data_IF_494395915130
#
_entry.id   IF_494395915130
#
_cell.length_a   1.000
_cell.length_b   1.000
_cell.length_c   1.000
_cell.angle_alpha   90.00
_cell.angle_beta   90.00
_cell.angle_gamma   90.00
#
_symmetry.space_group_name_H-M   'P 1'
#
loop_
_entity.id
_entity.type
_entity.pdbx_description
1 polymer ?
#
# COMPACT_ATOMS: atom_id res chain seq x y z
N UNK A 1 -28.35 20.05 4.75
CA UNK A 1 -27.12 20.17 3.56
C UNK A 1 -28.13 19.61 2.22
N UNK A 2 -28.58 18.63 2.16
CA UNK A 2 -29.48 17.99 0.83
C UNK A 2 -31.06 18.10 1.01
N UNK A 3 -31.20 18.09 2.45
CA UNK A 3 -32.98 18.40 2.32
C UNK A 3 -32.72 20.04 2.19
N UNK A 4 -31.69 21.25 2.83
CA UNK A 4 -32.02 22.28 2.82
C UNK A 4 -31.85 23.33 1.30
N UNK A 5 -31.48 22.55 0.37
CA UNK A 5 -30.81 23.00 -0.91
C UNK A 5 -31.57 22.18 -1.92
N UNK A 6 -32.40 21.58 -1.22
CA UNK A 6 -33.44 20.51 -2.24
C UNK A 6 -32.85 19.74 -3.40
N UNK A 7 -32.03 18.98 -2.73
CA UNK A 7 -30.70 18.61 -3.53
C UNK A 7 -30.86 17.43 -3.76
N UNK A 8 -31.89 16.46 -3.33
CA UNK A 8 -32.30 14.76 -3.28
C UNK A 8 -32.20 14.00 -4.11
N UNK A 9 -33.04 15.09 -5.21
CA UNK A 9 -32.98 14.30 -6.88
C UNK A 9 -31.56 14.63 -7.85
N UNK A 10 -30.19 15.21 -7.20
CA UNK A 10 -29.41 15.56 -8.07
C UNK A 10 -28.75 14.10 -8.08
N UNK A 11 -28.41 13.84 -9.51
CA UNK A 11 -28.15 12.57 -10.17
C UNK A 11 -26.38 12.66 -9.80
N UNK A 12 -25.83 13.89 -9.90
CA UNK A 12 -23.97 14.00 -9.55
C UNK A 12 -24.02 13.67 -8.16
N UNK A 13 -24.74 14.39 -7.34
CA UNK A 13 -24.77 13.91 -5.77
C UNK A 13 -24.86 12.71 -5.50
N UNK A 14 -26.18 11.94 -6.21
CA UNK A 14 -25.99 10.26 -5.67
C UNK A 14 -25.36 9.29 -6.28
N UNK A 15 -24.81 9.92 -7.72
CA UNK A 15 -23.59 9.17 -8.08
C UNK A 15 -22.37 8.88 -7.08
N UNK A 16 -22.05 10.39 -6.09
CA UNK A 16 -20.93 11.06 -5.55
C UNK A 16 -20.80 9.48 -4.90
N UNK A 17 -22.25 9.66 -4.36
CA UNK A 17 -22.36 8.67 -2.46
C UNK A 17 -22.41 7.33 -3.12
N UNK A 18 -22.57 7.09 -4.22
CA UNK A 18 -22.60 5.60 -4.52
C UNK A 18 -21.04 5.24 -4.90
N UNK A 19 -20.33 6.20 -5.16
CA UNK A 19 -19.17 5.61 -5.34
C UNK A 19 -17.75 6.06 -3.42
N UNK A 20 -18.62 6.32 -2.22
CA UNK A 20 -18.08 6.87 -0.99
C UNK A 20 -17.10 5.92 -0.76
N UNK A 21 -17.06 4.60 -1.30
CA UNK A 21 -16.24 3.72 -0.79
C UNK A 21 -14.76 4.10 -1.77
N UNK A 22 -15.06 4.48 -2.80
CA UNK A 22 -13.39 4.89 -3.65
C UNK A 22 -12.65 6.17 -2.97
N UNK A 23 -13.39 7.13 -2.38
CA UNK A 23 -12.98 8.14 -1.68
C UNK A 23 -13.22 8.65 -0.21
N UNK A 24 -13.78 7.87 0.29
CA UNK A 24 -14.44 8.29 1.87
C UNK A 24 -13.61 6.86 2.75
N UNK A 25 -12.20 7.43 3.15
CA UNK A 25 -12.09 6.14 4.39
C UNK A 25 -12.58 5.62 5.23
N UNK A 26 -13.39 6.34 5.60
CA UNK A 26 -14.71 5.73 6.67
C UNK A 26 -15.46 4.65 6.34
N UNK A 27 -16.10 4.77 5.09
CA UNK A 27 -16.25 3.54 3.91
C UNK A 27 -15.60 2.64 3.72
N UNK A 28 -14.14 2.94 3.76
CA UNK A 28 -13.68 1.85 3.02
C UNK A 28 -12.73 1.03 4.32
N UNK A 29 -13.35 0.53 5.12
CA UNK A 29 -12.59 -0.34 6.43
C UNK A 29 -11.90 -2.12 5.63
N UNK A 30 -12.77 -2.40 4.43
CA UNK A 30 -11.92 -3.58 4.18
C UNK A 30 -10.89 -3.82 3.07
N UNK A 31 -10.33 -2.33 2.87
CA UNK A 31 -9.29 -2.26 1.24
C UNK A 31 -8.29 -2.19 2.28
N UNK A 32 -7.38 -2.84 2.18
CA UNK A 32 -5.59 -3.03 2.85
C UNK A 32 -5.34 -1.56 1.45
N UNK A 33 -4.82 -1.02 1.95
CA UNK A 33 -4.13 -0.32 0.63
C UNK A 33 -2.53 -0.23 0.84
N UNK A 34 -1.81 -0.41 1.58
CA UNK A 34 -0.45 -0.68 2.27
C UNK A 34 0.03 0.18 2.02
N UNK A 35 -0.91 1.77 2.93
CA UNK A 35 -0.39 2.63 3.39
C UNK A 35 -0.47 3.41 2.29
N UNK A 36 -0.40 2.94 0.63
CA UNK A 36 -0.55 3.96 -0.31
C UNK A 36 -1.29 5.43 -0.01
N UNK A 37 -0.98 6.86 -0.21
CA UNK A 37 -1.93 7.53 -0.22
C UNK A 37 -2.27 8.07 -1.64
N UNK A 38 -3.85 8.47 -1.57
CA UNK A 38 -4.02 8.94 -2.82
C UNK A 38 -2.78 10.02 -3.46
N UNK A 39 -2.22 10.80 -2.65
CA UNK A 39 -1.25 11.89 -3.28
C UNK A 39 -0.27 11.10 -3.24
N UNK A 40 0.38 10.04 -3.39
CA UNK A 40 1.39 9.25 -3.66
C UNK A 40 0.90 9.00 -5.45
N UNK A 41 -0.38 8.30 -5.22
CA UNK A 41 -0.31 8.39 -6.70
C UNK A 41 0.03 9.24 -7.87
N UNK A 42 -0.96 10.37 -7.19
CA UNK A 42 -0.37 11.53 -8.24
C UNK A 42 1.39 12.52 -8.31
N UNK A 43 1.07 12.31 -7.30
CA UNK A 43 3.25 12.47 -7.28
C UNK A 43 3.59 11.71 -7.78
N UNK A 44 3.36 10.10 -8.14
CA UNK A 44 4.58 9.14 -9.15
C UNK A 44 4.11 9.51 -10.34
N UNK A 45 2.91 9.75 -10.56
CA UNK A 45 2.23 10.19 -11.99
C UNK A 45 3.13 11.31 -12.69
N UNK A 46 2.94 12.71 -11.48
CA UNK A 46 3.61 13.74 -11.97
C UNK A 46 5.10 13.57 -12.04
N UNK A 47 5.59 12.67 -11.18
CA UNK A 47 7.26 12.61 -11.67
C UNK A 47 7.59 12.05 -12.79
N UNK A 48 6.87 10.99 -13.56
CA UNK A 48 7.13 10.35 -14.60
C UNK A 48 7.06 11.78 -15.99
N UNK A 49 5.95 12.48 -15.86
CA UNK A 49 5.61 13.41 -16.78
C UNK A 49 6.30 14.57 -16.55
N UNK A 50 6.89 15.19 -14.93
CA UNK A 50 8.36 15.76 -14.89
C UNK A 50 9.14 15.34 -15.86
N UNK A 51 9.85 14.05 -15.74
CA UNK A 51 10.69 13.50 -16.22
C UNK A 51 10.76 13.69 -18.21
N UNK A 52 9.53 13.58 -18.47
CA UNK A 52 9.63 13.42 -20.22
C UNK A 52 9.49 14.81 -20.15
N UNK A 53 8.83 16.05 -19.36
CA UNK A 53 8.47 16.89 -20.36
C UNK A 53 9.86 18.02 -20.25
N UNK A 54 10.23 19.12 -21.19
CA UNK A 54 11.38 20.23 -21.19
C UNK A 54 10.56 21.42 -21.46
N UNK A 55 10.95 22.63 -21.53
CA UNK A 55 10.71 23.70 -21.32
C UNK A 55 10.40 24.42 -22.77
N UNK A 56 11.30 23.45 -23.73
CA UNK A 56 11.39 23.46 -25.04
C UNK A 56 10.34 22.75 -25.63
N UNK A 57 9.60 21.55 -25.52
CA UNK A 57 9.30 20.62 -26.06
C UNK A 57 8.02 20.74 -26.73
N UNK A 58 8.00 20.68 -28.00
CA UNK A 58 6.90 20.87 -28.70
C UNK A 58 5.42 19.59 -28.40
N UNK A 59 4.68 19.93 -28.97
CA UNK A 59 3.47 18.69 -28.25
C UNK A 59 3.42 17.66 -28.65
N UNK A 60 3.54 17.64 -30.20
CA UNK A 60 3.34 16.29 -31.18
C UNK A 60 4.95 15.75 -30.46
N UNK A 61 5.87 16.24 -30.09
CA UNK A 61 6.77 15.21 -29.03
C UNK A 61 6.71 14.84 -27.88
N UNK A 62 5.77 15.94 -27.07
CA UNK A 62 5.12 15.40 -25.97
C UNK A 62 4.25 13.94 -26.36
N UNK A 63 3.28 13.79 -27.51
CA UNK A 63 2.53 13.13 -27.12
C UNK A 63 3.07 11.70 -27.71
N UNK A 64 4.56 12.05 -28.60
CA UNK A 64 5.26 10.56 -28.83
C UNK A 64 5.84 10.30 -27.59
N UNK A 65 6.30 11.10 -26.68
CA UNK A 65 7.41 10.74 -25.56
C UNK A 65 5.69 9.66 -24.53
N UNK A 66 4.40 10.54 -24.55
CA UNK A 66 3.95 9.94 -23.95
C UNK A 66 3.47 8.67 -24.26
N UNK A 67 3.07 8.40 -25.82
CA UNK A 67 2.51 6.82 -25.89
C UNK A 67 3.88 6.02 -25.99
N UNK A 68 5.11 6.60 -26.25
CA UNK A 68 6.50 5.73 -25.90
C UNK A 68 6.42 5.42 -24.38
N UNK A 69 6.31 6.12 -23.25
CA UNK A 69 6.57 5.81 -22.21
C UNK A 69 5.24 5.02 -21.18
N UNK A 70 3.89 5.51 -22.07
CA UNK A 70 2.99 4.23 -21.90
C UNK A 70 3.40 2.53 -22.43
N UNK A 71 3.40 2.32 -23.51
CA UNK A 71 3.79 1.19 -23.72
C UNK A 71 4.83 0.59 -22.90
N UNK A 72 6.43 1.28 -22.70
CA UNK A 72 7.02 0.96 -21.70
C UNK A 72 6.52 0.02 -20.38
N UNK A 73 5.81 1.01 -20.25
CA UNK A 73 4.89 0.90 -18.66
C UNK A 73 3.72 -0.79 -18.87
N UNK A 74 3.15 -0.68 -19.94
CA UNK A 74 2.29 -1.59 -19.69
C UNK A 74 3.46 -3.25 -20.44
N UNK A 75 4.54 -2.68 -20.89
CA UNK A 75 5.57 -3.76 -21.06
C UNK A 75 5.98 -4.66 -20.02
N UNK A 76 6.22 -3.38 -19.55
CA UNK A 76 6.75 -4.38 -17.77
C UNK A 76 5.59 -4.98 -16.71
N UNK A 77 5.00 -4.25 -16.98
CA UNK A 77 3.39 -4.99 -16.27
C UNK A 77 3.17 -5.70 -16.88
N UNK A 78 3.30 -6.54 -17.80
CA UNK A 78 2.79 -7.78 -18.48
C UNK A 78 4.04 -8.75 -18.06
N UNK A 79 4.91 -8.12 -18.33
CA UNK A 79 6.50 -8.95 -17.56
C UNK A 79 6.05 -9.60 -16.46
N UNK A 80 5.85 -8.35 -15.09
CA UNK A 80 5.51 -8.87 -14.09
C UNK A 80 4.75 -9.51 -13.31
N UNK A 81 3.66 -9.66 -14.47
CA UNK A 81 2.36 -10.18 -14.32
C UNK A 81 3.10 -11.79 -15.25
N UNK A 82 3.69 -12.24 -16.49
CA UNK A 82 4.22 -13.52 -16.39
C UNK A 82 5.00 -13.94 -15.50
N UNK A 83 5.95 -13.28 -15.08
CA UNK A 83 6.52 -13.73 -14.31
C UNK A 83 6.10 -14.33 -12.83
N UNK A 84 4.75 -13.37 -12.21
CA UNK A 84 4.57 -13.87 -11.27
C UNK A 84 3.35 -15.20 -11.33
N UNK A 85 2.80 -15.48 -12.62
CA UNK A 85 2.37 -16.24 -13.24
C UNK A 85 3.28 -17.65 -13.68
N UNK A 86 4.81 -17.26 -13.52
CA UNK A 86 5.49 -18.84 -13.35
C UNK A 86 6.17 -19.65 -12.10
N UNK A 87 4.45 -18.90 -11.27
CA UNK A 87 4.49 -20.16 -9.78
C UNK A 87 4.79 -19.04 -8.77
N UNK A 88 4.97 -19.47 -7.18
CA UNK A 88 5.64 -18.72 -6.62
C UNK A 88 6.76 -17.89 -6.26
N UNK A 89 6.95 -17.05 -5.67
CA UNK A 89 8.29 -16.73 -5.34
C UNK A 89 9.66 -18.03 -4.12
N UNK A 90 10.61 -17.52 -4.74
CA UNK A 90 11.45 -18.34 -3.50
C UNK A 90 11.03 -17.55 -2.49
N UNK A 91 11.20 -18.69 -0.96
CA UNK A 91 10.80 -18.07 0.13
C UNK A 91 11.90 -18.57 0.88
N UNK A 92 12.37 -17.17 1.82
CA UNK A 92 13.78 -17.55 2.90
C UNK A 92 12.98 -18.73 3.45
N UNK A 93 12.27 -18.67 4.51
CA UNK A 93 11.25 -19.52 5.15
C UNK A 93 10.37 -20.80 4.62
N UNK A 94 10.98 -21.43 3.77
CA UNK A 94 10.30 -22.70 3.10
C UNK A 94 8.84 -23.38 4.29
N UNK A 95 9.01 -23.50 5.33
CA UNK A 95 8.41 -24.52 5.97
C UNK A 95 6.77 -22.65 6.72
N UNK A 96 7.45 -21.55 6.38
CA UNK A 96 6.41 -20.73 6.90
C UNK A 96 5.01 -20.28 6.31
N UNK A 97 4.06 -20.61 6.75
CA UNK A 97 2.26 -20.42 6.82
C UNK A 97 2.36 -19.07 5.92
N UNK A 98 2.90 -17.98 7.05
CA UNK A 98 2.79 -16.64 6.95
C UNK A 98 3.26 -16.69 5.40
N UNK A 99 4.68 -16.70 5.33
CA UNK A 99 5.29 -16.74 3.95
C UNK A 99 4.29 -17.05 2.96
N UNK A 100 3.77 -18.06 2.75
CA UNK A 100 3.24 -18.80 2.03
C UNK A 100 2.19 -18.59 1.51
N UNK A 101 1.59 -17.99 2.75
CA UNK A 101 0.01 -17.16 2.33
C UNK A 101 0.40 -15.91 1.54
N UNK A 102 0.97 -14.77 1.93
CA UNK A 102 1.70 -13.42 1.04
C UNK A 102 2.24 -14.10 -0.11
N UNK A 103 2.97 -15.25 -0.45
CA UNK A 103 4.23 -15.49 -1.91
C UNK A 103 2.49 -15.83 -2.33
N UNK A 104 1.26 -16.02 -2.36
CA UNK A 104 -0.05 -16.34 -3.16
C UNK A 104 -0.60 -15.19 -3.30
N UNK A 105 -0.60 -13.93 -2.29
CA UNK A 105 -1.34 -12.78 -2.48
C UNK A 105 -1.12 -11.62 -2.71
N UNK A 106 0.60 -11.68 -3.12
CA UNK A 106 1.01 -10.66 -3.35
C UNK A 106 1.77 -10.60 -4.76
N UNK A 107 2.03 -9.44 -5.26
CA UNK A 107 2.78 -9.23 -6.86
C UNK A 107 4.33 -9.85 -5.84
N UNK A 108 5.03 -10.35 -6.86
CA UNK A 108 6.35 -10.56 -6.71
C UNK A 108 7.27 -9.34 -6.18
N UNK A 109 7.08 -8.26 -6.23
CA UNK A 109 8.29 -7.04 -5.42
C UNK A 109 7.34 -6.44 -4.24
N UNK A 110 6.22 -7.26 -3.82
CA UNK A 110 5.56 -7.05 -2.80
C UNK A 110 5.56 -7.70 -1.84
N UNK A 111 5.54 -8.73 -2.36
CA UNK A 111 6.12 -10.17 -1.48
C UNK A 111 7.84 -9.80 -1.13
N UNK A 112 8.48 -9.73 -2.01
CA UNK A 112 10.14 -9.06 -1.59
C UNK A 112 10.16 -8.74 -0.10
N UNK A 113 9.39 -7.40 -0.60
CA UNK A 113 9.64 -6.35 0.34
C UNK A 113 8.97 -7.13 1.77
N UNK A 114 7.83 -7.59 1.64
CA UNK A 114 7.17 -8.22 2.92
C UNK A 114 7.90 -9.35 3.60
N UNK A 115 8.72 -9.96 2.95
CA UNK A 115 9.63 -10.96 2.97
C UNK A 115 10.88 -10.19 4.03
N UNK A 116 11.54 -9.42 3.38
CA UNK A 116 12.41 -8.41 4.20
C UNK A 116 11.82 -7.80 5.55
N UNK A 117 10.53 -7.48 5.63
CA UNK A 117 10.24 -6.78 6.97
C UNK A 117 10.13 -7.78 8.15
N UNK A 118 9.64 -9.00 7.18
CA UNK A 118 9.79 -10.35 8.30
C UNK A 118 11.10 -10.62 8.55
N UNK A 119 12.00 -10.97 7.68
CA UNK A 119 13.57 -11.26 8.53
C UNK A 119 13.77 -10.34 9.36
N UNK A 120 13.49 -9.18 8.69
CA UNK A 120 13.96 -7.55 9.50
C UNK A 120 13.53 -8.11 11.20
N UNK A 121 12.38 -8.07 10.87
CA UNK A 121 11.77 -8.15 12.39
C UNK A 121 11.84 -9.56 13.56
N UNK A 122 12.39 -10.62 12.68
CA UNK A 122 13.24 -11.53 13.69
C UNK A 122 14.63 -11.39 14.46
N UNK A 123 14.98 -9.83 14.17
CA UNK A 123 16.54 -9.67 14.84
C UNK A 123 15.52 -8.58 16.01
N UNK A 124 14.52 -7.99 15.94
CA UNK A 124 13.92 -7.36 16.97
C UNK A 124 13.37 -8.42 18.28
N UNK A 125 14.19 -8.39 19.54
CA UNK A 125 13.44 -9.07 19.95
C UNK A 125 12.35 -8.24 21.25
N UNK A 126 11.68 -8.67 21.11
CA UNK A 126 10.14 -8.01 22.03
C UNK A 126 9.88 -9.12 23.59
N UNK A 127 9.98 -8.11 24.31
CA UNK A 127 9.42 -8.50 25.63
C UNK A 127 8.18 -7.47 26.53
N UNK A 128 7.31 -8.00 26.90
CA UNK A 128 6.26 -7.78 27.53
C UNK A 128 6.50 -6.96 28.86
N UNK A 129 5.92 -6.00 28.95
CA UNK A 129 7.25 -5.20 30.54
C UNK A 129 5.54 -4.65 30.98
N UNK A 130 4.71 -4.51 30.45
CA UNK A 130 3.38 -4.30 31.36
C UNK A 130 2.12 -4.71 30.85
N UNK A 131 0.94 -4.98 31.79
CA UNK A 131 -0.62 -5.36 31.30
C UNK A 131 -1.48 -4.49 31.87
N UNK A 132 -2.12 -3.52 31.64
CA UNK A 132 -3.14 -3.06 32.29
C UNK A 132 -4.39 -3.60 32.21
N UNK A 133 -4.52 -4.85 32.37
CA UNK A 133 -5.80 -5.51 31.13
C UNK A 133 -6.02 -5.37 29.88
N UNK A 134 -6.79 -4.26 29.52
CA UNK A 134 -6.84 -3.45 28.10
C UNK A 134 -5.61 -3.35 27.12
N UNK A 135 -4.88 -2.99 28.01
CA UNK A 135 -3.20 -2.38 27.42
C UNK A 135 -2.59 -2.42 27.65
N UNK A 136 -1.60 -3.66 26.93
CA UNK A 136 -0.38 -4.73 26.53
C UNK A 136 0.77 -3.52 26.11
N UNK A 137 2.12 -3.31 27.71
CA UNK A 137 3.26 -2.87 26.88
C UNK A 137 3.96 -3.52 26.53
N UNK A 138 4.80 -3.69 25.42
CA UNK A 138 5.95 -4.07 24.54
C UNK A 138 7.17 -3.50 24.59
N UNK A 139 8.33 -3.80 24.75
CA UNK A 139 9.41 -3.43 25.02
C UNK A 139 10.19 -4.26 24.03
N UNK A 140 10.96 -3.51 22.83
CA UNK A 140 11.56 -4.11 21.29
C UNK A 140 12.93 -3.37 21.31
N UNK A 141 13.40 -4.24 21.41
CA UNK A 141 15.46 -4.21 21.35
C UNK A 141 15.82 -4.78 20.18
N UNK A 142 16.49 -3.81 19.14
CA UNK A 142 16.91 -4.40 17.95
C UNK A 142 18.33 -5.12 18.26
N UNK A 143 19.24 -6.31 18.11
CA UNK A 143 20.12 -7.06 18.52
C UNK A 143 21.11 -6.11 17.91
N UNK A 144 21.98 -5.81 18.57
CA UNK A 144 23.38 -4.74 18.78
C UNK A 144 23.09 -3.08 18.69
N UNK A 145 21.71 -3.02 19.33
CA UNK A 145 21.28 -1.44 19.83
C UNK A 145 20.93 -1.10 20.50
N UNK A 146 21.23 -0.28 21.37
CA UNK A 146 20.85 0.24 22.59
C UNK A 146 19.63 1.39 23.09
N UNK A 147 18.94 1.46 21.90
CA UNK A 147 17.66 2.23 21.92
C UNK A 147 16.79 0.60 21.92
N UNK A 148 15.65 1.19 23.04
CA UNK A 148 14.45 0.46 23.37
C UNK A 148 13.34 1.51 22.61
N UNK A 149 12.58 0.82 22.21
CA UNK A 149 11.09 1.02 21.73
C UNK A 149 9.80 0.35 22.26
N UNK A 150 9.08 1.63 22.70
CA UNK A 150 7.86 1.13 23.94
C UNK A 150 6.83 0.78 22.96
N UNK A 151 6.43 0.22 22.93
CA UNK A 151 5.14 -0.39 22.14
C UNK A 151 3.80 -0.49 22.55
N UNK A 152 2.46 0.20 22.89
CA UNK A 152 1.42 0.07 23.44
C UNK A 152 0.45 -0.51 22.72
N UNK A 153 0.04 -1.80 23.16
CA UNK A 153 -1.42 -2.53 21.91
C UNK A 153 -2.40 -2.77 22.98
N UNK A 154 -3.82 -2.12 22.35
CA UNK A 154 -4.69 -2.27 22.90
C UNK A 154 -5.74 -3.05 22.30
N UNK A 155 -6.12 -3.96 22.53
CA UNK A 155 -6.86 -5.09 21.90
C UNK A 155 -8.36 -4.91 21.76
N UNK A 156 -9.05 -3.89 22.36
CA UNK A 156 -10.26 -3.67 21.25
C UNK A 156 -9.93 -2.50 20.37
N UNK A 157 -9.17 -1.91 19.48
CA UNK A 157 -8.94 -1.56 18.76
C UNK A 157 -8.95 -2.26 17.47
N UNK A 158 -9.14 -3.10 17.55
CA UNK A 158 -9.75 -4.43 16.59
C UNK A 158 -11.35 -4.50 16.32
N UNK A 159 -11.42 -3.61 16.23
CA UNK A 159 -13.22 -3.95 15.19
C UNK A 159 -12.52 -3.59 13.80
N UNK A 160 -12.47 -5.00 13.52
CA UNK A 160 -12.29 -5.47 11.76
C UNK A 160 -14.12 -4.93 11.36
#
# INVERSE_FOLDING_TARGET
MVSKFDLADNTWLKTLYQLREKWCPVFRLDTFTVRIKASQRSESMNNVFHRMCTKTMRLTEFVHHYDKQKNGMRSRELEETFRCNQGLPSRAAKKSGLLLHAANVYTRNFFKLFETEVIDSLVVRMRQTGSDGTLQTFELNEEGRKRVHVVQFHFLNFNV
#
